data_IF_955100987202
#
_entry.id   IF_955100987202
#
_cell.length_a   1.000
_cell.length_b   1.000
_cell.length_c   1.000
_cell.angle_alpha   90.00
_cell.angle_beta   90.00
_cell.angle_gamma   90.00
#
_symmetry.space_group_name_H-M   'P 1'
#
loop_
_entity.id
_entity.type
_entity.pdbx_description
1 polymer ?
#
# COMPACT_ATOMS: atom_id res chain seq x y z
N UNK A 1 -3.11 4.77 -2.05
CA UNK A 1 -4.31 4.19 -1.76
C UNK A 1 -5.85 3.78 -1.42
N UNK A 2 -5.87 5.31 0.33
CA UNK A 2 -6.88 6.24 0.32
C UNK A 2 -7.85 6.28 -1.10
N UNK A 3 -7.17 7.29 -1.75
CA UNK A 3 -8.05 7.27 -2.68
C UNK A 3 -8.35 6.43 -3.68
N UNK A 4 -8.10 6.05 -3.99
CA UNK A 4 -8.59 4.41 -4.86
C UNK A 4 -9.27 3.38 -4.02
N UNK A 5 -9.11 3.03 -2.77
CA UNK A 5 -10.12 2.79 -2.13
C UNK A 5 -11.31 3.17 -1.95
N UNK A 6 -11.76 4.46 -1.60
CA UNK A 6 -12.85 4.87 -1.58
C UNK A 6 -13.32 5.86 -2.98
N UNK A 7 -12.69 5.36 -4.15
CA UNK A 7 -13.49 5.88 -5.78
C UNK A 7 -13.99 4.29 -5.36
N UNK A 8 -13.50 3.07 -5.21
CA UNK A 8 -13.44 1.71 -5.93
C UNK A 8 -14.80 1.43 -5.15
N UNK A 9 -14.95 1.40 -3.79
CA UNK A 9 -15.42 0.95 -2.84
C UNK A 9 -16.87 1.76 -1.96
N UNK A 10 -16.82 3.03 -2.39
CA UNK A 10 -17.80 4.45 -1.54
C UNK A 10 -17.20 5.04 -0.79
N UNK A 11 -17.62 5.81 0.12
CA UNK A 11 -17.46 6.35 1.34
C UNK A 11 -17.43 4.83 2.38
N UNK A 12 -16.18 5.55 3.30
CA UNK A 12 -15.82 4.27 4.28
C UNK A 12 -15.55 4.95 5.50
N UNK A 13 -15.57 4.36 6.86
CA UNK A 13 -15.14 4.55 8.10
C UNK A 13 -13.28 4.74 7.94
N UNK A 14 -12.21 5.35 8.70
CA UNK A 14 -11.32 4.83 9.25
C UNK A 14 -11.13 3.76 9.10
N UNK A 15 -11.61 2.73 9.60
CA UNK A 15 -11.06 1.59 10.20
C UNK A 15 -11.39 0.12 9.01
N UNK A 16 -12.57 0.88 7.99
CA UNK A 16 -12.63 -0.13 7.24
C UNK A 16 -11.50 0.71 6.01
N UNK A 17 -11.04 1.81 6.02
CA UNK A 17 -9.85 2.12 4.63
C UNK A 17 -8.70 1.69 5.31
N UNK A 18 -8.23 1.08 6.94
CA UNK A 18 -7.04 1.25 7.39
C UNK A 18 -7.51 -0.68 6.62
N UNK A 19 -8.27 -1.30 6.97
CA UNK A 19 -8.76 -2.95 6.45
C UNK A 19 -8.40 -2.94 5.05
N UNK A 20 -9.07 -2.25 4.20
CA UNK A 20 -8.81 -2.37 2.84
C UNK A 20 -7.50 -2.05 2.28
N UNK A 21 -7.00 -1.30 2.61
CA UNK A 21 -5.43 -0.84 2.35
C UNK A 21 -4.44 -1.49 2.86
N UNK A 22 -4.64 -2.25 3.76
CA UNK A 22 -3.57 -2.60 4.81
C UNK A 22 -2.52 -1.33 5.56
N UNK A 23 -2.91 -0.07 5.52
CA UNK A 23 -2.69 0.56 6.33
C UNK A 23 -2.77 0.83 7.57
N UNK A 24 -1.51 1.03 8.29
CA UNK A 24 -2.31 1.23 9.86
C UNK A 24 -3.23 2.42 9.99
N UNK A 25 -4.11 1.95 11.16
CA UNK A 25 -5.05 3.42 11.51
C UNK A 25 -4.44 4.84 11.44
N UNK A 26 -3.02 4.63 12.45
CA UNK A 26 -2.73 6.32 12.88
C UNK A 26 -2.18 6.46 11.47
N UNK A 27 -1.47 6.03 10.26
CA UNK A 27 -1.10 6.42 8.87
C UNK A 27 -2.23 6.69 7.66
N UNK A 28 -3.66 6.25 8.12
CA UNK A 28 -4.77 6.33 7.65
C UNK A 28 -5.35 7.85 8.00
N UNK A 29 -5.64 7.88 9.47
CA UNK A 29 -5.60 9.32 10.02
C UNK A 29 -5.21 10.09 9.42
N UNK A 30 -4.01 9.90 9.87
CA UNK A 30 -2.91 11.52 9.41
C UNK A 30 -3.30 11.63 7.88
N UNK A 31 -3.65 10.70 6.72
CA UNK A 31 -3.61 10.87 5.59
C UNK A 31 -5.18 11.51 5.02
N UNK A 32 -5.84 11.47 6.04
CA UNK A 32 -7.28 11.99 5.50
C UNK A 32 -7.52 13.23 6.38
N UNK A 33 -6.54 13.60 7.32
CA UNK A 33 -6.44 15.01 8.14
C UNK A 33 -6.04 16.01 7.20
N UNK A 34 -4.87 14.99 6.34
CA UNK A 34 -4.07 15.98 5.67
C UNK A 34 -4.85 15.96 4.05
N UNK A 35 -5.62 15.25 3.70
CA UNK A 35 -6.90 15.12 2.41
C UNK A 35 -7.89 16.14 2.33
N UNK A 36 -8.40 16.20 3.75
CA UNK A 36 -9.44 16.86 4.24
C UNK A 36 -8.74 18.42 4.32
N UNK A 37 -7.47 19.14 4.80
CA UNK A 37 -7.03 20.12 5.44
C UNK A 37 -7.08 20.89 3.09
N UNK A 38 -6.92 20.02 2.51
CA UNK A 38 -6.45 20.17 0.88
C UNK A 38 -7.97 19.74 0.47
N UNK A 39 -8.69 19.96 0.55
CA UNK A 39 -9.99 19.73 0.00
C UNK A 39 -10.37 18.25 -0.39
N UNK A 40 -9.83 17.10 -0.37
CA UNK A 40 -9.79 16.27 -1.38
C UNK A 40 -11.09 15.00 -0.58
N UNK A 41 -11.13 15.17 0.80
CA UNK A 41 -12.45 14.49 1.22
C UNK A 41 -12.79 15.12 2.36
N UNK A 42 -14.32 15.01 2.30
CA UNK A 42 -15.04 15.26 2.97
C UNK A 42 -15.38 14.12 4.68
N UNK A 43 -15.44 14.84 5.87
CA UNK A 43 -15.63 13.97 7.09
C UNK A 43 -17.08 14.03 7.37
N UNK A 44 -17.69 13.50 7.09
CA UNK A 44 -19.63 13.93 8.08
C UNK A 44 -19.73 12.44 9.09
N UNK A 45 -20.63 12.97 9.77
CA UNK A 45 -20.82 12.20 11.58
C UNK A 45 -21.68 10.55 10.65
N UNK A 46 -21.21 9.79 11.20
CA UNK A 46 -21.71 8.06 10.43
C UNK A 46 -23.17 8.12 11.67
N UNK A 47 -23.37 6.68 11.74
CA UNK A 47 -24.38 6.22 12.46
C UNK A 47 -23.95 6.19 13.93
N UNK A 48 -23.06 6.44 14.39
CA UNK A 48 -22.10 6.32 15.86
C UNK A 48 -21.69 7.41 15.83
N UNK A 49 -21.84 8.46 16.81
CA UNK A 49 -21.47 9.79 16.83
C UNK A 49 -19.73 9.58 16.88
N UNK A 50 -19.37 8.57 17.24
CA UNK A 50 -18.06 8.44 17.29
C UNK A 50 -17.03 8.18 16.12
N UNK A 51 -17.46 7.38 14.98
CA UNK A 51 -18.02 6.88 13.61
C UNK A 51 -17.45 8.39 12.62
N UNK A 52 -16.15 8.86 11.89
CA UNK A 52 -16.58 9.41 11.10
C UNK A 52 -16.40 8.71 9.61
N UNK A 53 -17.28 8.77 8.28
CA UNK A 53 -17.51 8.78 7.14
C UNK A 53 -16.58 9.48 6.13
N UNK A 54 -15.88 8.84 5.46
CA UNK A 54 -14.98 9.54 4.78
C UNK A 54 -15.61 9.04 3.51
N UNK A 55 -15.69 10.40 2.50
CA UNK A 55 -15.91 10.68 1.32
C UNK A 55 -15.15 11.38 0.23
N UNK A 56 -14.78 11.16 -1.29
CA UNK A 56 -13.88 11.90 -1.86
C UNK A 56 -15.16 13.07 -2.20
N UNK A 57 -14.65 14.05 -2.62
CA UNK A 57 -15.28 15.61 -2.98
C UNK A 57 -15.53 15.38 -4.85
N UNK A 58 -16.13 16.52 -5.02
CA UNK A 58 -16.54 16.88 -6.84
C UNK A 58 -14.71 17.69 -6.93
N UNK A 59 -14.00 18.13 -6.08
CA UNK A 59 -12.48 18.60 -6.47
C UNK A 59 -12.17 17.37 -6.27
N UNK A 60 -11.51 16.50 -5.46
CA UNK A 60 -11.39 15.21 -5.60
C UNK A 60 -11.71 14.23 -7.13
N UNK A 61 -13.05 14.83 -7.36
CA UNK A 61 -13.38 13.93 -8.67
C UNK A 61 -13.18 14.00 -9.92
N UNK A 62 -12.85 15.28 -9.60
CA UNK A 62 -12.40 16.67 -10.41
C UNK A 62 -10.85 16.24 -11.04
N UNK A 63 -9.83 15.80 -10.34
CA UNK A 63 -8.43 15.40 -10.47
C UNK A 63 -8.64 13.75 -10.60
N UNK A 64 -9.44 13.33 -10.56
CA UNK A 64 -9.27 11.87 -11.31
C UNK A 64 -8.60 11.20 -12.40
N UNK A 65 -8.76 12.56 -13.31
CA UNK A 65 -8.15 11.73 -14.82
C UNK A 65 -6.91 12.80 -14.75
N UNK A 66 -6.07 13.29 -14.25
CA UNK A 66 -5.17 13.55 -14.06
C UNK A 66 -4.15 12.18 -13.02
N UNK A 67 -4.99 11.70 -11.92
CA UNK A 67 -4.75 10.72 -11.25
C UNK A 67 -4.33 9.36 -12.06
N UNK A 68 -5.28 9.11 -13.05
CA UNK A 68 -5.48 7.92 -13.89
C UNK A 68 -3.87 8.09 -14.48
N UNK A 69 -3.87 9.21 -15.38
CA UNK A 69 -2.73 9.40 -16.04
C UNK A 69 -0.91 9.30 -15.62
N UNK A 70 -1.52 9.90 -14.31
CA UNK A 70 -0.06 9.59 -13.50
C UNK A 70 0.25 7.24 -12.73
N UNK A 71 -0.92 6.84 -12.91
CA UNK A 71 -1.25 5.94 -12.64
C UNK A 71 -0.59 4.59 -13.63
N UNK A 72 -1.22 4.83 -14.80
CA UNK A 72 -0.36 4.68 -16.06
C UNK A 72 0.57 4.88 -15.98
N UNK A 73 0.94 5.75 -16.26
CA UNK A 73 2.79 6.21 -16.57
C UNK A 73 3.90 5.31 -15.45
N UNK A 74 2.75 5.21 -14.40
CA UNK A 74 3.85 4.72 -12.91
C UNK A 74 4.05 3.10 -13.44
N UNK A 75 2.30 2.64 -14.17
CA UNK A 75 2.21 0.79 -14.38
C UNK A 75 3.47 1.01 -15.49
N UNK A 76 2.96 1.34 -16.65
CA UNK A 76 3.93 1.58 -17.63
C UNK A 76 5.37 1.42 -17.02
N UNK A 77 6.39 2.31 -16.48
CA UNK A 77 7.31 2.36 -16.03
C UNK A 77 7.47 0.76 -15.36
N UNK A 78 6.73 0.37 -14.04
CA UNK A 78 6.93 -1.02 -13.89
C UNK A 78 7.01 -1.75 -14.90
N UNK A 79 6.25 -2.18 -16.08
CA UNK A 79 6.17 -3.09 -17.02
C UNK A 79 7.35 -2.84 -17.38
N UNK A 80 7.96 -1.90 -18.44
CA UNK A 80 9.25 -1.96 -18.29
C UNK A 80 10.27 -2.28 -17.98
N UNK A 81 10.00 -2.24 -16.38
CA UNK A 81 11.26 -2.92 -15.68
C UNK A 81 11.21 -3.91 -15.65
N UNK A 82 10.26 -5.12 -15.28
CA UNK A 82 9.42 -6.14 -15.26
C UNK A 82 10.05 -6.60 -16.32
N UNK A 83 9.80 -6.03 -17.73
CA UNK A 83 11.05 -6.42 -19.08
C UNK A 83 12.31 -6.50 -19.17
N UNK A 84 13.04 -5.59 -18.51
CA UNK A 84 14.24 -5.81 -18.21
C UNK A 84 14.92 -6.80 -17.53
N UNK A 85 14.10 -7.09 -16.24
CA UNK A 85 14.02 -8.27 -15.36
C UNK A 85 14.02 -9.85 -16.25
N UNK A 86 12.58 -9.61 -16.74
CA UNK A 86 12.10 -10.75 -17.74
C UNK A 86 11.43 -11.75 -16.35
N UNK A 87 11.23 -11.00 -15.37
CA UNK A 87 9.77 -11.28 -14.56
C UNK A 87 9.39 -10.12 -13.85
N UNK A 88 8.03 -9.83 -13.26
CA UNK A 88 7.70 -8.98 -12.28
C UNK A 88 8.41 -8.96 -10.89
N UNK A 89 9.25 -7.73 -11.01
CA UNK A 89 9.72 -7.53 -9.51
C UNK A 89 9.37 -7.50 -7.98
N UNK A 90 7.93 -7.49 -8.46
CA UNK A 90 7.52 -7.48 -6.89
C UNK A 90 6.86 -8.78 -6.63
N UNK A 91 6.55 -9.83 -8.09
CA UNK A 91 6.45 -11.17 -7.50
C UNK A 91 7.93 -11.43 -6.85
N UNK A 92 9.17 -11.21 -7.13
CA UNK A 92 11.00 -11.11 -6.74
C UNK A 92 11.06 -10.78 -5.62
N UNK A 93 10.71 -10.08 -5.56
CA UNK A 93 10.45 -9.30 -3.97
C UNK A 93 9.57 -9.66 -2.62
N UNK A 94 8.35 -10.53 -2.89
CA UNK A 94 7.54 -11.01 -2.50
C UNK A 94 8.18 -12.89 -1.99
N UNK A 95 8.16 -13.29 -3.04
CA UNK A 95 9.19 -14.63 -2.88
C UNK A 95 10.55 -14.71 -2.03
N UNK A 96 11.10 -13.43 -2.05
CA UNK A 96 12.18 -13.34 -1.10
C UNK A 96 12.07 -12.58 0.11
N UNK A 97 10.39 -11.91 0.18
CA UNK A 97 10.02 -11.85 2.08
C UNK A 97 9.70 -13.48 2.66
N UNK A 98 9.12 -13.74 1.89
CA UNK A 98 8.72 -15.49 2.22
C UNK A 98 9.59 -16.14 2.53
N UNK A 99 10.55 -16.34 1.68
CA UNK A 99 12.24 -17.12 1.98
C UNK A 99 12.85 -16.64 3.07
N UNK A 100 12.85 -15.23 3.61
CA UNK A 100 13.69 -14.54 4.51
C UNK A 100 12.46 -14.69 5.87
N UNK A 101 11.35 -14.81 5.68
CA UNK A 101 10.72 -15.53 7.01
C UNK A 101 10.72 -16.90 6.86
N UNK A 102 10.52 -18.12 6.13
CA UNK A 102 10.80 -19.13 6.53
C UNK A 102 12.04 -19.28 7.31
N UNK A 103 13.21 -19.29 6.90
CA UNK A 103 14.85 -18.56 7.48
C UNK A 103 15.34 -17.40 7.34
N UNK A 104 15.73 -16.99 8.57
CA UNK A 104 16.41 -15.67 8.24
C UNK A 104 17.52 -15.65 7.66
N UNK A 105 18.32 -14.56 7.00
CA UNK A 105 19.72 -14.40 6.91
C UNK A 105 20.77 -14.77 7.75
N UNK A 106 20.23 -14.30 8.78
CA UNK A 106 21.17 -14.75 10.21
C UNK A 106 21.18 -16.52 10.61
N UNK A 107 20.19 -17.19 10.37
CA UNK A 107 20.29 -18.60 10.42
C UNK A 107 21.14 -18.99 8.97
N UNK A 108 21.26 -18.81 7.71
CA UNK A 108 21.68 -18.80 6.99
C UNK A 108 23.45 -18.77 6.96
N UNK A 109 23.73 -17.84 7.60
CA UNK A 109 25.03 -17.42 8.18
C UNK A 109 25.46 -18.63 8.87
N UNK A 110 24.96 -18.63 9.92
CA UNK A 110 25.30 -19.68 10.86
C UNK A 110 25.76 -21.07 10.37
N UNK A 111 24.66 -22.15 9.88
CA UNK A 111 25.18 -23.13 8.88
C UNK A 111 25.54 -23.16 7.85
N UNK A 112 25.74 -22.49 7.41
CA UNK A 112 26.84 -21.79 6.48
C UNK A 112 28.63 -22.23 6.71
N UNK A 113 28.67 -21.00 8.00
CA UNK A 113 29.82 -21.14 8.85
C UNK A 113 29.98 -22.40 9.63
N UNK A 114 29.07 -22.61 10.34
CA UNK A 114 29.52 -24.21 11.09
C UNK A 114 29.47 -25.37 9.93
N UNK A 115 29.09 -25.40 8.60
CA UNK A 115 29.41 -26.41 7.81
C UNK A 115 31.12 -26.13 7.42
N UNK A 116 31.39 -25.06 7.39
CA UNK A 116 33.28 -24.86 6.86
C UNK A 116 33.86 -24.86 8.33
N UNK A 117 33.09 -25.61 9.64
CA UNK A 117 34.28 -26.11 10.48
C UNK A 117 33.82 -27.39 10.81
N UNK A 118 33.32 -28.06 10.02
CA UNK A 118 33.17 -29.88 10.04
C UNK A 118 34.09 -30.29 8.88
N UNK A 119 34.49 -29.73 8.49
CA UNK A 119 35.85 -30.05 7.50
C UNK A 119 37.66 -29.98 7.77
N UNK A 120 37.84 -31.08 8.95
CA UNK A 120 39.39 -31.18 9.37
C UNK A 120 39.04 -32.30 10.45
#
# INVERSE_FOLDING_TARGET
PIFRALLNNGPATLRVLSRQTGVSHSAVSQTITQMSARGWVSLESGADARERIVSLTPFAMGHLPRLEQCWAATEAASRSLDEDLGQPLADILIRVLEALERRSLADRLAAASSANLGVN
#
